data_IF_481658844321
#
_entry.id   IF_481658844321
#
_cell.length_a   1.000
_cell.length_b   1.000
_cell.length_c   1.000
_cell.angle_alpha   90.00
_cell.angle_beta   90.00
_cell.angle_gamma   90.00
#
_symmetry.space_group_name_H-M   'P 1'
#
loop_
_entity.id
_entity.type
_entity.pdbx_description
1 polymer ?
#
# COMPACT_ATOMS: atom_id res chain seq x y z
N UNK A 1 -29.94 -51.02 -2.34
CA UNK A 1 -28.55 -49.90 -2.66
C UNK A 1 -28.79 -48.40 -1.99
N UNK A 2 -27.93 -48.04 -0.42
CA UNK A 2 -28.59 -46.60 -0.03
C UNK A 2 -27.20 -46.15 -1.02
N UNK A 3 -27.80 -44.82 -1.56
CA UNK A 3 -26.36 -44.12 -2.13
C UNK A 3 -26.18 -43.07 -0.46
N UNK A 4 -25.11 -43.23 0.00
CA UNK A 4 -24.44 -42.46 0.50
C UNK A 4 -24.41 -41.04 0.55
N UNK A 5 -25.57 -40.44 0.96
CA UNK A 5 -25.82 -38.74 1.03
C UNK A 5 -24.91 -37.71 1.51
N UNK A 6 -23.15 -38.61 2.03
CA UNK A 6 -22.58 -38.04 2.81
C UNK A 6 -21.30 -37.57 2.11
N UNK A 7 -21.43 -38.37 1.03
CA UNK A 7 -20.39 -37.95 -0.15
C UNK A 7 -20.06 -37.44 -1.00
N UNK A 8 -21.40 -36.73 -1.13
CA UNK A 8 -21.72 -35.14 -2.35
C UNK A 8 -21.92 -34.32 -1.20
N UNK A 9 -21.69 -34.17 0.24
CA UNK A 9 -21.80 -32.68 0.91
C UNK A 9 -20.07 -32.58 0.95
N UNK A 10 -19.55 -33.57 1.45
CA UNK A 10 -17.65 -33.77 1.31
C UNK A 10 -17.50 -33.19 -0.02
N UNK A 11 -17.20 -33.80 -0.87
CA UNK A 11 -16.95 -33.55 -2.22
C UNK A 11 -17.54 -31.40 -2.52
N UNK A 12 -18.22 -31.45 -2.62
CA UNK A 12 -18.78 -29.83 -2.35
C UNK A 12 -18.10 -28.84 -1.72
N UNK A 13 -17.66 -29.37 -0.10
CA UNK A 13 -17.37 -28.59 0.72
C UNK A 13 -15.22 -28.25 0.03
N UNK A 14 -15.06 -29.18 -0.17
CA UNK A 14 -13.63 -29.76 -0.51
C UNK A 14 -13.86 -28.92 -1.89
N UNK A 15 -14.17 -28.63 -3.19
CA UNK A 15 -14.19 -28.25 -4.46
C UNK A 15 -14.46 -26.52 -4.02
N UNK A 16 -15.16 -26.00 -2.89
CA UNK A 16 -15.68 -24.79 -2.73
C UNK A 16 -14.58 -24.14 -2.18
N UNK A 17 -13.80 -25.11 -0.92
CA UNK A 17 -12.46 -24.81 -0.45
C UNK A 17 -11.17 -24.77 -1.38
N UNK A 18 -10.91 -25.12 -2.57
CA UNK A 18 -10.12 -25.21 -3.38
C UNK A 18 -10.45 -24.54 -4.67
N UNK A 19 -11.38 -24.25 -4.67
CA UNK A 19 -11.95 -22.75 -5.74
C UNK A 19 -11.45 -21.24 -4.38
N UNK A 20 -12.03 -21.33 -3.21
CA UNK A 20 -11.59 -20.51 -2.52
C UNK A 20 -9.88 -19.86 -2.96
N UNK A 21 -9.31 -21.12 -2.16
CA UNK A 21 -7.78 -20.98 -2.71
C UNK A 21 -7.08 -20.23 -4.01
N UNK A 22 -7.36 -21.20 -4.74
CA UNK A 22 -6.96 -20.68 -6.57
C UNK A 22 -7.43 -19.23 -6.28
N UNK A 23 -8.28 -18.36 -6.17
CA UNK A 23 -8.61 -16.88 -6.35
C UNK A 23 -7.87 -16.42 -5.21
N UNK A 24 -7.56 -16.72 -4.19
CA UNK A 24 -6.87 -16.05 -3.05
C UNK A 24 -5.60 -16.12 -4.08
N UNK A 25 -4.67 -17.21 -4.12
CA UNK A 25 -3.58 -17.36 -4.89
C UNK A 25 -3.38 -16.43 -5.83
N UNK A 26 -4.35 -16.40 -6.67
CA UNK A 26 -4.85 -15.15 -7.95
C UNK A 26 -4.48 -13.57 -7.38
N UNK A 27 -5.37 -13.29 -6.44
CA UNK A 27 -5.48 -12.08 -5.79
C UNK A 27 -3.77 -12.04 -5.33
N UNK A 28 -3.03 -12.84 -4.67
CA UNK A 28 -2.17 -12.72 -3.87
C UNK A 28 -0.60 -12.65 -4.71
N UNK A 29 -0.84 -13.06 -6.16
CA UNK A 29 -0.25 -13.18 -7.09
C UNK A 29 -0.37 -11.62 -7.96
N UNK A 30 -1.54 -10.90 -7.94
CA UNK A 30 -1.97 -9.72 -8.50
C UNK A 30 -1.08 -8.58 -7.19
N UNK A 31 -1.29 -8.84 -6.09
CA UNK A 31 -0.63 -7.83 -4.94
C UNK A 31 0.85 -8.03 -5.43
N UNK A 32 1.46 -9.08 -5.75
CA UNK A 32 3.15 -9.02 -5.79
C UNK A 32 3.22 -8.41 -6.93
N UNK A 33 2.22 -8.56 -7.80
CA UNK A 33 2.97 -7.78 -9.03
C UNK A 33 2.73 -5.93 -8.99
N UNK A 34 1.62 -5.46 -8.46
CA UNK A 34 1.29 -4.24 -8.11
C UNK A 34 2.55 -3.59 -7.15
N UNK A 35 2.82 -4.48 -6.27
CA UNK A 35 3.87 -4.10 -5.63
C UNK A 35 5.21 -3.79 -6.05
N UNK A 36 5.63 -4.35 -7.41
CA UNK A 36 6.69 -3.98 -8.14
C UNK A 36 6.29 -3.27 -9.32
N UNK A 37 5.09 -3.20 -9.75
CA UNK A 37 4.68 -2.06 -10.65
C UNK A 37 4.45 -0.66 -10.04
N UNK A 38 3.62 -0.42 -9.18
CA UNK A 38 3.68 0.66 -8.45
C UNK A 38 4.89 1.14 -7.15
N UNK A 39 6.49 0.52 -7.86
CA UNK A 39 7.01 0.98 -6.56
C UNK A 39 7.77 2.39 -6.95
N UNK A 40 8.23 3.15 -5.63
CA UNK A 40 8.47 4.66 -6.14
C UNK A 40 9.82 4.80 -6.14
N UNK A 41 10.65 3.59 -6.44
CA UNK A 41 12.25 3.80 -6.64
C UNK A 41 11.81 3.74 -8.72
N UNK A 42 11.04 2.97 -8.84
CA UNK A 42 11.07 2.84 -10.25
C UNK A 42 10.78 4.30 -11.21
N UNK A 43 10.10 5.45 -10.05
CA UNK A 43 9.93 6.43 -10.60
C UNK A 43 10.89 7.38 -10.98
N UNK A 44 10.84 8.52 -11.81
CA UNK A 44 11.93 9.72 -11.66
C UNK A 44 11.72 10.13 -10.26
N UNK A 45 13.22 10.94 -9.87
CA UNK A 45 12.81 11.70 -8.61
C UNK A 45 12.59 13.20 -9.03
N UNK A 46 12.24 14.22 -8.46
CA UNK A 46 11.03 15.28 -8.49
C UNK A 46 11.99 16.14 -9.52
N UNK A 47 13.17 16.10 -9.26
CA UNK A 47 13.94 16.94 -10.33
C UNK A 47 13.58 16.24 -11.88
N UNK A 48 14.41 14.73 -11.80
CA UNK A 48 13.65 13.81 -13.17
C UNK A 48 12.03 14.61 -13.53
N UNK A 49 11.39 14.40 -12.69
CA UNK A 49 10.06 15.00 -13.39
C UNK A 49 10.47 16.54 -14.15
N UNK A 50 10.71 17.55 -13.20
CA UNK A 50 10.88 18.70 -14.20
C UNK A 50 11.84 18.98 -14.97
N UNK A 51 12.71 17.89 -15.47
CA UNK A 51 13.45 17.39 -16.69
C UNK A 51 12.83 17.33 -17.64
N UNK A 52 12.24 16.04 -17.52
CA UNK A 52 10.97 15.41 -18.60
C UNK A 52 10.31 16.59 -19.25
N UNK A 53 9.75 17.48 -17.77
CA UNK A 53 8.20 18.50 -18.65
C UNK A 53 9.29 19.62 -19.41
N UNK A 54 10.53 20.14 -19.32
CA UNK A 54 11.54 20.67 -20.14
C UNK A 54 11.99 20.09 -21.15
N UNK A 55 12.10 18.74 -21.56
CA UNK A 55 12.71 18.23 -22.47
C UNK A 55 12.20 18.44 -24.05
N UNK A 56 12.32 19.07 -24.50
CA UNK A 56 12.15 19.62 -25.80
C UNK A 56 10.82 18.99 -26.57
N UNK A 57 10.17 19.00 -27.31
CA UNK A 57 9.39 18.69 -28.25
C UNK A 57 8.10 17.51 -27.74
N UNK A 58 7.79 17.22 -26.46
CA UNK A 58 6.53 16.65 -26.41
C UNK A 58 5.31 17.59 -25.94
N UNK A 59 4.36 17.88 -26.55
CA UNK A 59 3.30 18.18 -25.44
C UNK A 59 2.95 17.46 -24.48
N UNK A 60 2.39 18.41 -23.40
CA UNK A 60 2.83 17.82 -21.98
C UNK A 60 1.22 16.97 -21.50
N UNK A 61 1.08 16.25 -22.24
CA UNK A 61 -0.04 14.81 -22.01
C UNK A 61 0.69 14.81 -20.85
N UNK A 62 -0.21 15.50 -19.47
CA UNK A 62 0.69 15.57 -18.47
C UNK A 62 1.61 13.79 -17.91
N UNK A 63 2.60 14.46 -17.29
CA UNK A 63 3.59 13.23 -16.39
C UNK A 63 2.82 12.38 -15.52
N UNK A 64 2.59 11.29 -15.96
CA UNK A 64 1.99 9.96 -14.96
C UNK A 64 2.53 9.52 -13.73
N UNK A 65 2.05 10.24 -12.59
CA UNK A 65 2.77 10.13 -11.17
C UNK A 65 3.10 8.73 -10.79
N UNK A 66 2.33 7.78 -11.06
CA UNK A 66 1.65 6.24 -11.14
C UNK A 66 1.54 5.67 -12.32
N UNK A 67 1.82 4.58 -12.50
CA UNK A 67 1.93 3.96 -13.95
C UNK A 67 0.72 2.77 -14.12
N UNK A 68 -0.14 3.42 -13.10
CA UNK A 68 -1.48 2.55 -13.05
C UNK A 68 -2.63 3.83 -12.54
N UNK A 69 -3.75 4.15 -13.18
CA UNK A 69 -5.09 4.66 -12.89
C UNK A 69 -5.61 3.72 -11.32
N UNK A 70 -5.66 4.15 -10.71
CA UNK A 70 -6.27 4.05 -8.80
C UNK A 70 -7.19 4.37 -9.72
N UNK A 71 -8.14 4.76 -9.96
CA UNK A 71 -9.69 5.05 -10.38
C UNK A 71 -10.21 3.98 -11.28
N UNK A 72 -9.41 3.56 -12.34
CA UNK A 72 -10.01 2.48 -13.17
C UNK A 72 -11.12 1.13 -12.72
N UNK A 73 -11.74 1.06 -13.86
CA UNK A 73 -12.76 -0.32 -12.96
C UNK A 73 -12.25 -1.78 -12.78
N UNK A 74 -10.54 -1.44 -13.44
CA UNK A 74 -10.05 -2.76 -13.09
C UNK A 74 -9.23 -3.03 -12.00
N UNK A 75 -8.93 -1.93 -11.24
CA UNK A 75 -7.89 -1.45 -10.22
C UNK A 75 -9.49 -1.57 -8.68
N UNK A 76 -10.51 -1.16 -9.14
CA UNK A 76 -11.77 -1.60 -8.08
C UNK A 76 -12.17 -2.92 -7.98
N UNK A 77 -12.09 -3.12 -9.42
CA UNK A 77 -11.94 -4.99 -8.86
C UNK A 77 -11.29 -5.93 -8.66
N UNK A 78 -9.84 -5.45 -8.66
CA UNK A 78 -8.65 -5.83 -8.30
C UNK A 78 -8.95 -5.38 -6.38
N UNK A 79 -8.91 -4.69 -6.22
CA UNK A 79 -9.07 -4.18 -4.77
C UNK A 79 -10.60 -4.95 -4.21
N UNK A 80 -11.52 -4.71 -5.00
CA UNK A 80 -13.00 -5.51 -4.51
C UNK A 80 -12.01 -7.00 -3.74
N UNK A 81 -11.59 -7.57 -4.76
CA UNK A 81 -11.20 -9.40 -4.96
C UNK A 81 -9.90 -9.40 -3.36
N UNK A 82 -8.86 -8.25 -3.18
CA UNK A 82 -8.51 -8.48 -1.98
C UNK A 82 -9.53 -8.21 -0.58
N UNK A 83 -10.56 -7.57 -0.54
CA UNK A 83 -11.36 -7.49 0.11
C UNK A 83 -11.49 -8.73 0.86
N UNK A 84 -12.32 -9.23 -0.58
CA UNK A 84 -13.23 -10.62 -0.64
C UNK A 84 -12.20 -11.86 -0.03
N UNK A 85 -11.20 -11.85 -0.95
CA UNK A 85 -10.56 -13.35 -0.14
C UNK A 85 -9.04 -13.46 0.09
N UNK A 86 -8.44 -12.33 0.56
CA UNK A 86 -7.47 -11.57 0.87
C UNK A 86 -7.66 -12.37 3.14
N UNK A 87 -6.51 -12.69 3.73
CA UNK A 87 -6.69 -12.47 4.78
C UNK A 87 -6.48 -11.18 5.61
N UNK A 88 -7.35 -11.03 6.80
CA UNK A 88 -7.06 -9.56 7.71
C UNK A 88 -5.73 -9.41 7.53
N UNK A 89 -4.77 -9.70 7.98
CA UNK A 89 -3.56 -9.33 7.90
C UNK A 89 -2.96 -9.08 6.70
N UNK A 90 -3.25 -9.46 5.45
CA UNK A 90 -2.79 -8.85 3.96
C UNK A 90 -3.98 -8.24 3.75
N UNK A 91 -4.80 -7.86 3.63
CA UNK A 91 -6.37 -6.74 3.96
C UNK A 91 -5.16 -5.32 4.68
N UNK A 92 -5.38 -5.57 5.93
CA UNK A 92 -4.42 -4.29 6.37
C UNK A 92 -3.15 -3.82 5.82
N UNK A 93 -2.73 -4.92 5.58
CA UNK A 93 -0.84 -4.30 5.32
C UNK A 93 -1.34 -4.28 3.59
N UNK A 94 -1.99 -4.61 3.05
CA UNK A 94 -2.62 -4.15 1.38
C UNK A 94 -2.85 -2.73 1.79
N UNK A 95 -3.94 -2.15 2.73
CA UNK A 95 -4.99 -0.74 3.07
C UNK A 95 -3.68 0.22 3.49
N UNK A 96 -2.75 -0.29 3.86
CA UNK A 96 -1.48 0.38 4.69
C UNK A 96 -0.26 0.31 3.22
N UNK A 97 -0.75 0.03 2.36
CA UNK A 97 0.96 0.29 1.58
C UNK A 97 -0.16 1.17 0.98
N UNK A 98 -1.31 1.03 0.55
CA UNK A 98 -2.13 2.06 -0.79
C UNK A 98 -2.15 3.31 0.07
N UNK A 99 -2.21 3.66 1.52
CA UNK A 99 -2.11 4.88 2.41
C UNK A 99 -0.68 5.63 2.32
N UNK A 100 0.51 4.53 2.24
CA UNK A 100 1.46 4.77 2.14
C UNK A 100 1.86 5.29 0.91
N UNK A 101 1.26 4.72 -0.33
CA UNK A 101 1.41 5.32 -1.84
C UNK A 101 1.02 6.30 -2.25
N UNK A 102 -0.27 7.24 -1.48
CA UNK A 102 -0.40 8.18 -1.13
C UNK A 102 -0.06 9.55 -0.79
N UNK A 103 1.09 8.83 0.55
CA UNK A 103 1.70 9.73 1.34
C UNK A 103 2.24 10.07 0.22
N UNK A 104 3.48 9.20 -0.56
CA UNK A 104 4.21 9.64 -1.24
C UNK A 104 4.07 10.31 -2.56
N UNK A 105 3.19 9.99 -3.22
CA UNK A 105 2.59 10.76 -4.16
C UNK A 105 2.15 12.42 -3.75
N UNK A 106 1.35 12.33 -2.57
CA UNK A 106 1.49 13.78 -2.30
C UNK A 106 2.78 14.41 -1.93
N UNK A 107 3.84 13.74 -1.30
CA UNK A 107 5.15 14.77 -0.78
C UNK A 107 5.77 15.03 -2.36
N UNK A 108 5.81 13.84 -3.15
CA UNK A 108 6.61 14.18 -4.33
C UNK A 108 5.84 15.44 -5.18
N UNK A 109 4.38 15.75 -5.03
CA UNK A 109 3.69 16.53 -5.35
C UNK A 109 4.20 17.70 -4.50
N UNK A 110 4.65 17.76 -3.53
CA UNK A 110 5.06 19.02 -2.69
C UNK A 110 5.99 19.25 -2.68
N UNK A 111 7.19 18.79 -3.31
CA UNK A 111 8.57 18.80 -3.84
C UNK A 111 8.54 19.36 -5.08
N UNK A 112 7.55 19.38 -6.24
CA UNK A 112 7.53 19.63 -7.41
C UNK A 112 6.81 21.27 -7.35
N UNK A 113 6.19 21.41 -6.07
CA UNK A 113 5.37 22.68 -6.17
C UNK A 113 6.50 23.95 -5.76
N UNK A 114 7.48 23.44 -4.83
CA UNK A 114 8.78 23.77 -4.03
C UNK A 114 9.97 24.05 -4.80
N UNK A 115 9.75 23.02 -6.22
CA UNK A 115 11.18 23.38 -7.06
C UNK A 115 11.17 24.14 -7.35
N UNK A 116 12.71 25.44 -7.34
CA UNK A 116 12.83 26.95 -8.07
C UNK A 116 12.25 27.69 -7.26
N UNK A 117 11.23 27.54 -5.99
CA UNK A 117 10.21 28.97 -6.14
C UNK A 117 11.01 29.11 -4.61
N UNK A 118 11.23 27.97 -3.59
CA UNK A 118 11.36 27.87 -2.36
C UNK A 118 12.60 27.00 -2.02
N UNK A 119 13.95 27.22 -2.04
CA UNK A 119 14.52 25.89 -1.71
C UNK A 119 14.85 25.66 -0.04
N UNK A 120 14.19 26.18 0.38
CA UNK A 120 14.53 25.28 2.17
C UNK A 120 13.10 24.65 2.48
N UNK A 121 12.09 25.09 1.65
CA UNK A 121 10.76 24.08 1.69
C UNK A 121 10.64 23.05 0.57
N UNK A 122 11.54 23.11 -0.07
CA UNK A 122 11.95 22.00 -1.30
C UNK A 122 12.79 21.18 -0.11
N UNK A 123 14.21 21.80 0.21
CA UNK A 123 14.63 20.79 1.07
C UNK A 123 14.35 20.16 2.41
N UNK A 124 13.07 20.78 3.11
CA UNK A 124 12.11 19.71 3.87
C UNK A 124 11.34 18.72 3.33
N UNK A 125 10.80 19.08 2.04
CA UNK A 125 9.72 18.33 1.22
C UNK A 125 10.55 16.78 0.87
N UNK A 126 11.76 17.34 0.43
CA UNK A 126 12.72 15.97 -0.07
C UNK A 126 13.09 15.06 1.38
N UNK A 127 13.49 15.80 1.98
CA UNK A 127 13.67 14.61 3.26
C UNK A 127 12.45 14.21 3.94
N UNK A 128 10.98 15.02 4.13
CA UNK A 128 9.94 14.00 4.09
C UNK A 128 9.81 13.02 3.44
N UNK A 129 9.68 12.94 1.80
CA UNK A 129 10.00 12.36 1.01
C UNK A 129 10.86 10.93 0.98
N UNK A 130 11.70 11.14 1.17
CA UNK A 130 12.63 10.29 1.57
C UNK A 130 12.45 9.08 2.68
N UNK A 131 11.78 10.05 3.97
CA UNK A 131 10.90 8.91 5.04
C UNK A 131 9.99 8.23 4.38
N UNK A 132 9.11 8.63 3.52
CA UNK A 132 8.13 8.35 3.28
C UNK A 132 8.39 6.67 2.41
N UNK A 133 8.90 7.55 1.84
CA UNK A 133 9.89 5.90 0.98
C UNK A 133 10.14 5.28 1.75
N UNK A 134 10.77 5.23 2.31
CA UNK A 134 11.71 4.17 3.64
C UNK A 134 10.39 3.36 3.93
N UNK A 135 9.22 4.16 5.16
CA UNK A 135 8.36 3.72 5.43
C UNK A 135 7.30 2.55 4.39
N UNK A 136 7.10 3.11 2.78
CA UNK A 136 6.43 2.40 1.86
C UNK A 136 7.44 1.21 1.81
N UNK A 137 8.47 1.20 1.23
CA UNK A 137 8.93 -0.09 1.10
C UNK A 137 9.04 -0.76 2.18
N UNK A 138 9.13 -0.37 3.46
CA UNK A 138 9.23 -1.51 4.83
C UNK A 138 8.02 -1.85 4.55
N UNK A 139 6.54 -1.13 4.39
CA UNK A 139 5.16 -1.68 4.43
C UNK A 139 5.42 -3.24 3.02
N UNK A 140 6.04 -2.76 1.65
CA UNK A 140 6.10 -3.75 0.97
C UNK A 140 6.49 -5.09 1.26
N UNK A 141 7.97 -5.10 1.76
CA UNK A 141 8.66 -5.79 2.53
C UNK A 141 7.45 -6.93 3.03
N UNK A 142 6.62 -5.76 4.30
CA UNK A 142 6.13 -7.09 5.28
C UNK A 142 4.91 -7.50 4.72
N UNK A 143 4.19 -6.85 3.54
CA UNK A 143 3.31 -7.15 2.66
C UNK A 143 3.49 -8.20 1.75
N UNK A 144 4.79 -8.18 1.32
CA UNK A 144 5.11 -9.18 1.05
C UNK A 144 5.55 -10.79 1.26
N UNK A 145 6.11 -10.68 2.46
CA UNK A 145 6.61 -11.72 3.31
C UNK A 145 5.61 -12.60 4.28
N UNK A 146 4.10 -11.20 4.40
CA UNK A 146 3.19 -12.15 4.78
C UNK A 146 2.08 -12.96 4.20
N UNK A 147 2.40 -12.66 2.39
CA UNK A 147 1.72 -13.15 1.48
C UNK A 147 2.45 -14.23 1.28
N UNK A 148 3.85 -14.44 0.80
CA UNK A 148 4.62 -15.44 0.80
C UNK A 148 4.54 -16.94 1.97
N UNK A 149 4.58 -16.46 3.22
CA UNK A 149 3.91 -16.81 4.43
C UNK A 149 2.66 -17.70 4.30
N UNK A 150 1.71 -16.94 4.00
CA UNK A 150 0.34 -17.61 3.29
C UNK A 150 0.30 -18.80 2.65
N UNK A 151 1.15 -18.53 1.75
CA UNK A 151 0.69 -18.98 0.30
C UNK A 151 1.87 -20.52 0.72
N UNK A 152 2.75 -20.55 1.58
CA UNK A 152 3.31 -21.40 2.10
C UNK A 152 2.53 -22.38 3.75
N UNK A 153 1.58 -21.97 3.56
CA UNK A 153 0.58 -22.46 5.02
C UNK A 153 0.84 -21.96 6.07
N UNK A 154 2.01 -20.79 6.46
CA UNK A 154 2.54 -20.25 7.78
C UNK A 154 1.61 -19.29 8.25
N UNK A 155 1.21 -19.29 9.60
CA UNK A 155 1.09 -18.17 9.91
C UNK A 155 1.36 -17.06 10.62
N UNK A 156 1.60 -16.00 9.97
CA UNK A 156 2.48 -14.95 10.50
C UNK A 156 1.23 -13.90 11.01
N UNK A 157 1.90 -13.03 12.62
CA UNK A 157 1.03 -11.74 12.74
C UNK A 157 1.76 -10.34 11.97
N UNK A 158 0.79 -9.57 11.78
CA UNK A 158 1.39 -8.10 11.58
C UNK A 158 2.58 -7.57 12.97
N UNK A 159 3.28 -7.02 12.91
CA UNK A 159 3.96 -6.05 13.60
C UNK A 159 3.10 -5.00 14.09
N UNK A 160 3.49 -4.65 15.21
CA UNK A 160 2.71 -2.96 15.94
C UNK A 160 3.28 -2.14 14.66
N UNK A 161 2.33 -1.37 14.03
CA UNK A 161 2.47 -0.30 13.55
C UNK A 161 2.62 0.66 13.80
N UNK A 162 3.37 1.92 13.93
CA UNK A 162 2.82 2.94 14.01
C UNK A 162 3.61 4.47 12.86
N UNK A 163 1.95 5.17 12.45
CA UNK A 163 1.87 5.81 11.49
C UNK A 163 2.09 7.04 11.50
N UNK A 164 2.73 8.30 10.64
CA UNK A 164 2.27 9.78 10.93
C UNK A 164 1.65 9.22 9.48
N UNK A 165 1.24 10.86 9.27
CA UNK A 165 -0.14 11.31 8.28
C UNK A 165 -0.13 13.18 8.68
N UNK A 166 -0.08 13.17 7.00
CA UNK A 166 -0.25 14.68 7.00
C UNK A 166 -1.80 15.49 8.05
N UNK A 167 -1.27 16.71 8.21
CA UNK A 167 -2.89 16.87 8.75
C UNK A 167 -3.58 17.42 8.04
N UNK A 168 -4.84 17.15 7.84
CA UNK A 168 -6.43 17.25 7.71
C UNK A 168 -6.18 16.81 5.91
N UNK A 169 -5.16 15.90 5.94
CA UNK A 169 -5.37 14.90 5.05
C UNK A 169 -5.89 13.17 5.14
N UNK A 170 -6.71 12.98 4.95
CA UNK A 170 -7.58 11.39 5.39
C UNK A 170 -7.20 10.87 4.19
N UNK A 171 -6.24 9.93 4.80
CA UNK A 171 -5.48 8.62 3.93
C UNK A 171 -4.70 8.58 3.19
N UNK A 172 -3.93 9.55 3.42
CA UNK A 172 -2.30 9.40 3.02
C UNK A 172 -1.45 9.20 4.43
N UNK A 173 -0.26 8.33 4.52
CA UNK A 173 0.73 8.08 5.19
C UNK A 173 2.21 8.48 5.44
N UNK A 174 2.41 9.55 5.74
CA UNK A 174 4.08 9.88 5.23
C UNK A 174 5.38 9.13 6.42
N UNK A 175 4.82 8.54 6.84
CA UNK A 175 5.75 7.62 7.82
C UNK A 175 5.20 6.32 8.75
N UNK A 176 5.90 5.12 8.54
CA UNK A 176 5.34 4.07 8.62
C UNK A 176 6.85 3.46 9.97
N UNK A 177 6.47 3.13 10.94
CA UNK A 177 7.25 2.12 11.35
C UNK A 177 6.93 1.29 12.33
N UNK A 178 7.29 -0.06 11.85
CA UNK A 178 7.21 -1.35 12.60
C UNK A 178 7.87 -1.35 13.81
N UNK A 179 7.25 -1.17 14.82
CA UNK A 179 7.70 -1.78 15.99
C UNK A 179 7.41 -3.21 16.90
N UNK A 180 8.62 -3.23 17.86
CA UNK A 180 7.88 -4.43 18.73
C UNK A 180 6.67 -4.58 19.45
N UNK A 181 6.29 -5.99 19.22
CA UNK A 181 4.53 -6.21 19.30
C UNK A 181 4.19 -6.87 18.14
N UNK A 182 2.73 -6.83 18.41
CA UNK A 182 1.55 -7.18 17.48
C UNK A 182 0.64 -6.49 17.43
N UNK A 183 0.38 -5.97 16.07
CA UNK A 183 -1.08 -5.03 15.82
C UNK A 183 -2.04 -5.87 16.32
N UNK A 184 -2.63 -5.57 17.23
CA UNK A 184 -3.79 -5.56 17.70
C UNK A 184 -5.45 -5.64 16.69
N UNK A 185 -5.37 -3.88 16.18
CA UNK A 185 -6.61 -3.31 15.22
C UNK A 185 -6.17 -4.12 13.93
N UNK A 186 -6.52 -4.68 13.26
CA UNK A 186 -6.39 -4.82 11.72
C UNK A 186 -7.20 -4.41 10.80
N UNK A 187 -8.05 -3.54 11.47
CA UNK A 187 -9.39 -2.83 10.31
C UNK A 187 -8.43 -1.90 9.64
N UNK A 188 -9.24 -1.71 8.36
CA UNK A 188 -8.17 -1.18 6.80
C UNK A 188 -8.16 0.33 7.67
N UNK A 189 -7.14 0.73 7.26
CA UNK A 189 -7.22 2.16 7.53
C UNK A 189 -7.59 3.24 6.56
N UNK A 190 -9.32 2.81 6.48
CA UNK A 190 -10.11 4.12 6.76
C UNK A 190 -9.86 5.11 6.93
N UNK A 191 -10.09 6.40 5.91
CA UNK A 191 -9.80 7.84 6.04
C UNK A 191 -10.20 8.24 7.88
N UNK A 192 -11.13 7.47 8.76
CA UNK A 192 -11.51 7.81 9.54
C UNK A 192 -10.72 7.42 11.15
N UNK A 193 -9.36 7.02 11.09
CA UNK A 193 -8.54 6.34 11.97
C UNK A 193 -7.45 6.52 12.14
N UNK A 194 -6.69 7.96 11.29
CA UNK A 194 -4.99 8.10 11.28
C UNK A 194 -5.12 8.91 12.86
N UNK A 195 -4.62 7.69 14.24
CA UNK A 195 -4.80 9.07 15.43
C UNK A 195 -3.35 9.41 15.14
N UNK A 196 -3.19 10.43 14.82
CA UNK A 196 -2.14 11.53 14.90
C UNK A 196 -0.98 11.77 16.36
N UNK A 197 -0.13 10.88 16.42
CA UNK A 197 0.77 10.68 17.56
C UNK A 197 0.88 12.29 17.71
N UNK A 198 0.25 13.15 18.72
CA UNK A 198 0.83 14.35 18.84
C UNK A 198 1.96 14.33 19.28
N UNK A 199 3.46 14.98 18.41
CA UNK A 199 4.11 15.34 18.90
C UNK A 199 3.92 16.22 20.77
N UNK A 200 4.22 14.51 21.67
CA UNK A 200 5.19 15.11 23.20
C UNK A 200 6.11 15.93 22.77
N UNK A 201 5.76 17.31 23.00
CA UNK A 201 6.98 18.46 23.01
C UNK A 201 7.50 18.01 24.86
N UNK A 202 8.86 17.39 24.99
CA UNK A 202 9.54 17.83 26.06
C UNK A 202 9.16 18.44 27.00
N UNK A 203 8.81 18.74 27.96
CA UNK A 203 8.10 18.76 29.02
C UNK A 203 9.68 19.43 29.72
N UNK A 204 10.12 20.35 29.62
CA UNK A 204 11.21 20.71 30.74
C UNK A 204 10.38 21.29 31.86
#
# INVERSE_FOLDING_TARGET
MAFTHKSSRDTGARELSTRMWEKRTDTYTEILRALRDLDPTRRPSPEGFVEREHADGQPSDGIELLARDLDSEEWQEFTARVDSFASEETRYLFSLWLASLAGWSWLTMKCLIHHGADGEKYAESTAELDQCYAGTWEVSKELTAQVRAELAFKKRSVRRVVVTAPEGFLGAVTDVKFVKGRQKNLEPLSAARLVSVKHGSPSE
#
